data_IF_890391320989
#
_entry.id   IF_890391320989
#
_cell.length_a   1.000
_cell.length_b   1.000
_cell.length_c   1.000
_cell.angle_alpha   90.00
_cell.angle_beta   90.00
_cell.angle_gamma   90.00
#
_symmetry.space_group_name_H-M   'P 1'
#
loop_
_entity.id
_entity.type
_entity.pdbx_description
1 polymer ?
#
# COMPACT_ATOMS: atom_id res chain seq x y z
N UNK A 1 20.16 -32.20 -14.00
CA UNK A 1 19.73 -32.30 -12.99
C UNK A 1 19.98 -31.05 -12.21
N UNK A 2 21.61 -31.15 -11.79
CA UNK A 2 22.37 -30.21 -11.35
C UNK A 2 22.39 -28.81 -11.46
N UNK A 3 23.06 -28.89 -12.92
CA UNK A 3 23.15 -27.59 -13.73
C UNK A 3 21.75 -26.80 -13.85
N UNK A 4 21.23 -27.08 -14.00
CA UNK A 4 19.68 -26.28 -14.11
C UNK A 4 19.12 -25.73 -13.05
N UNK A 5 19.49 -26.38 -11.62
CA UNK A 5 19.01 -25.99 -10.86
C UNK A 5 19.90 -24.86 -10.04
N UNK A 6 20.72 -25.03 -10.04
CA UNK A 6 22.13 -24.11 -10.03
C UNK A 6 22.01 -22.46 -11.21
N UNK A 7 21.38 -22.99 -12.23
CA UNK A 7 20.88 -21.61 -13.28
C UNK A 7 19.83 -20.88 -12.78
N UNK A 8 18.96 -21.58 -12.66
CA UNK A 8 17.89 -21.03 -11.64
C UNK A 8 18.17 -19.93 -10.56
N UNK A 9 18.93 -20.76 -9.49
CA UNK A 9 19.06 -20.22 -8.68
C UNK A 9 19.69 -19.06 -8.65
N UNK A 10 20.67 -18.98 -9.55
CA UNK A 10 21.65 -17.60 -10.01
C UNK A 10 20.55 -16.88 -9.88
N UNK A 11 19.68 -17.07 -11.16
CA UNK A 11 18.33 -16.18 -11.94
C UNK A 11 17.51 -16.03 -10.34
N UNK A 12 17.27 -16.76 -9.52
CA UNK A 12 16.47 -16.28 -8.20
C UNK A 12 17.29 -14.99 -7.35
N UNK A 13 18.80 -15.36 -7.43
CA UNK A 13 19.36 -14.33 -6.68
C UNK A 13 19.02 -13.02 -7.14
N UNK A 14 18.56 -12.94 -8.78
CA UNK A 14 18.36 -11.72 -9.28
C UNK A 14 17.39 -10.88 -8.80
N UNK A 15 16.26 -11.83 -8.41
CA UNK A 15 14.85 -11.01 -8.27
C UNK A 15 14.85 -10.53 -7.24
N UNK A 16 16.07 -10.03 -6.36
CA UNK A 16 15.70 -9.49 -5.14
C UNK A 16 14.65 -8.44 -4.68
N UNK A 17 14.37 -7.44 -5.47
CA UNK A 17 13.45 -6.57 -5.53
C UNK A 17 11.98 -7.25 -5.64
N UNK A 18 12.12 -7.90 -6.66
CA UNK A 18 10.39 -8.81 -6.53
C UNK A 18 10.15 -9.42 -5.73
N UNK A 19 11.04 -10.22 -4.86
CA UNK A 19 10.89 -11.02 -3.24
C UNK A 19 10.47 -9.83 -2.31
N UNK A 20 11.21 -8.83 -2.56
CA UNK A 20 11.03 -7.64 -1.33
C UNK A 20 9.62 -6.76 -1.60
N UNK A 21 8.81 -6.88 -3.20
CA UNK A 21 8.03 -6.62 -3.15
C UNK A 21 6.86 -7.37 -2.93
N UNK A 22 6.88 -8.70 -3.19
CA UNK A 22 5.94 -9.61 -2.28
C UNK A 22 5.62 -9.21 -0.62
N UNK A 23 6.34 -9.33 -0.07
CA UNK A 23 6.72 -8.98 1.65
C UNK A 23 5.89 -7.14 1.75
N UNK A 24 6.87 -6.53 1.30
CA UNK A 24 6.49 -4.83 0.79
C UNK A 24 5.96 -4.68 0.12
N UNK A 25 4.90 -4.25 -0.44
CA UNK A 25 4.46 -4.02 -1.90
C UNK A 25 4.63 -2.52 -1.88
N UNK A 26 3.90 -1.45 -1.13
CA UNK A 26 4.03 -0.53 -0.92
C UNK A 26 5.86 0.85 -0.71
N UNK A 27 6.59 -0.55 -0.13
CA UNK A 27 7.99 0.59 0.21
C UNK A 27 8.41 -0.22 -0.76
N UNK A 28 8.67 -1.09 -1.96
CA UNK A 28 9.59 -1.75 -2.79
C UNK A 28 10.16 -0.51 -3.68
N UNK A 29 10.80 -0.24 -4.37
CA UNK A 29 11.04 0.40 -5.56
C UNK A 29 10.55 -0.67 -6.82
N UNK A 30 9.33 0.18 -7.59
CA UNK A 30 9.03 -0.35 -8.41
C UNK A 30 9.54 -0.63 -9.67
N UNK A 31 10.87 0.16 -9.79
CA UNK A 31 11.35 0.11 -10.99
C UNK A 31 12.50 -1.07 -11.23
N UNK A 32 12.75 -1.52 -10.42
CA UNK A 32 13.45 -2.71 -10.17
C UNK A 32 12.88 -4.21 -10.19
N UNK A 33 11.92 -4.31 -10.28
CA UNK A 33 10.95 -5.55 -10.06
C UNK A 33 11.36 -6.05 -11.50
N UNK A 34 11.49 -7.38 -11.06
CA UNK A 34 11.66 -8.16 -12.77
C UNK A 34 10.44 -9.22 -12.76
N UNK A 35 10.03 -8.89 -14.14
CA UNK A 35 8.91 -9.09 -14.75
C UNK A 35 9.29 -10.52 -15.34
N UNK A 36 10.00 -10.43 -16.16
CA UNK A 36 10.26 -11.13 -17.52
C UNK A 36 10.18 -12.73 -16.98
N UNK A 37 10.28 -13.17 -15.97
CA UNK A 37 10.54 -14.83 -15.55
C UNK A 37 9.48 -15.20 -15.69
N UNK A 38 7.62 -14.23 -15.18
CA UNK A 38 6.68 -14.76 -14.87
C UNK A 38 5.73 -14.26 -15.60
N UNK A 39 6.16 -14.28 -16.75
CA UNK A 39 5.31 -13.75 -18.07
C UNK A 39 4.09 -12.27 -17.78
N UNK A 40 4.30 -12.08 -17.25
CA UNK A 40 3.55 -11.06 -16.28
C UNK A 40 3.70 -9.70 -17.25
N UNK A 41 2.15 -9.14 -17.46
CA UNK A 41 2.17 -8.20 -18.75
C UNK A 41 2.54 -6.93 -17.72
N UNK A 42 3.52 -6.19 -18.63
CA UNK A 42 4.18 -4.87 -18.03
C UNK A 42 2.88 -4.08 -18.10
N UNK A 43 2.45 -3.71 -18.87
CA UNK A 43 1.04 -2.59 -18.54
C UNK A 43 -0.19 -2.91 -17.68
N UNK A 44 -0.27 -4.55 -17.61
CA UNK A 44 -1.30 -4.47 -16.70
C UNK A 44 -0.65 -4.53 -14.79
N UNK A 45 0.68 -4.79 -14.74
CA UNK A 45 1.34 -4.55 -14.06
C UNK A 45 1.26 -3.14 -13.08
N UNK A 46 1.95 -2.45 -14.04
CA UNK A 46 1.76 -0.57 -13.77
C UNK A 46 0.92 -0.33 -13.29
N UNK A 47 -0.89 -0.67 -14.54
CA UNK A 47 -2.19 -0.32 -14.01
C UNK A 47 -2.19 -0.90 -11.86
N UNK A 48 -1.89 -2.03 -11.58
CA UNK A 48 -2.24 -2.70 -10.31
C UNK A 48 -1.42 -1.87 -9.88
N UNK A 49 -0.18 -1.25 -9.85
CA UNK A 49 0.59 -0.47 -8.95
C UNK A 49 0.01 1.08 -8.17
N UNK A 50 -0.55 1.21 -9.76
CA UNK A 50 -0.75 2.74 -10.01
C UNK A 50 -2.27 2.47 -8.40
N UNK A 51 -3.08 1.60 -9.13
CA UNK A 51 -4.46 1.71 -8.08
C UNK A 51 -3.26 1.14 -6.60
N UNK A 52 -2.41 0.35 -6.28
CA UNK A 52 -2.46 -0.17 -4.95
C UNK A 52 -2.04 1.58 -4.32
N UNK A 53 -0.82 2.36 -5.01
CA UNK A 53 -0.77 4.03 -4.64
C UNK A 53 -1.84 4.59 -4.32
N UNK A 54 -2.66 4.58 -4.60
CA UNK A 54 -4.02 5.43 -5.02
C UNK A 54 -4.82 4.87 -3.55
N UNK A 55 -5.22 3.41 -3.78
CA UNK A 55 -5.53 2.67 -2.28
C UNK A 55 -5.13 3.36 -0.83
N UNK A 56 -3.86 3.01 -0.72
CA UNK A 56 -2.88 3.31 0.22
C UNK A 56 -3.24 5.16 0.27
N UNK A 57 -2.75 5.96 -0.50
CA UNK A 57 -2.92 7.12 -0.38
C UNK A 57 -3.96 7.69 0.16
N UNK A 58 -5.58 6.96 -0.36
CA UNK A 58 -6.71 7.60 0.25
C UNK A 58 -6.99 6.80 1.24
N UNK A 59 -6.58 5.76 1.87
CA UNK A 59 -7.10 5.40 3.26
C UNK A 59 -6.24 6.19 4.35
N UNK A 60 -5.30 6.81 3.98
CA UNK A 60 -4.60 7.62 5.01
C UNK A 60 -5.47 9.40 5.01
N UNK A 61 -5.66 9.24 3.56
CA UNK A 61 -7.13 10.85 3.79
C UNK A 61 -8.07 10.55 4.46
N UNK A 62 -8.86 9.17 4.49
CA UNK A 62 -10.35 8.77 4.79
C UNK A 62 -10.20 8.80 6.39
N UNK A 63 -8.68 8.19 6.90
CA UNK A 63 -8.33 7.74 8.32
C UNK A 63 -8.05 9.56 9.19
N UNK A 64 -7.34 10.37 8.44
CA UNK A 64 -7.55 11.85 8.76
C UNK A 64 -8.58 12.00 8.68
N UNK A 65 -9.79 12.13 7.87
CA UNK A 65 -10.79 13.06 7.66
C UNK A 65 -11.86 12.18 9.08
N UNK A 66 -11.91 11.10 9.25
CA UNK A 66 -12.65 9.75 9.99
C UNK A 66 -12.32 10.97 11.48
N UNK A 67 -11.01 11.30 11.63
CA UNK A 67 -10.14 11.18 12.84
C UNK A 67 -10.72 13.09 13.07
N UNK A 68 -10.72 13.75 12.28
CA UNK A 68 -11.32 15.30 12.74
C UNK A 68 -12.74 15.07 12.44
N UNK A 69 -13.43 14.53 12.35
CA UNK A 69 -14.65 14.47 12.42
C UNK A 69 -15.65 14.03 13.42
N UNK A 70 -14.55 13.10 14.47
CA UNK A 70 -15.07 12.52 14.99
C UNK A 70 -14.51 13.58 16.57
N UNK A 71 -13.79 14.51 16.25
CA UNK A 71 -13.19 15.69 17.13
C UNK A 71 -14.01 16.49 16.91
N UNK A 72 -14.84 16.88 16.17
CA UNK A 72 -15.61 18.19 15.88
C UNK A 72 -16.82 17.55 16.37
N UNK A 73 -17.49 16.31 16.23
CA UNK A 73 -18.40 15.69 16.88
C UNK A 73 -18.35 15.76 18.59
N UNK A 74 -17.52 15.47 19.22
CA UNK A 74 -17.25 15.50 20.54
C UNK A 74 -16.98 16.77 20.86
N UNK A 75 -16.57 18.07 20.44
CA UNK A 75 -16.74 19.48 20.59
C UNK A 75 -18.32 19.76 20.72
N UNK A 76 -18.74 19.51 19.45
CA UNK A 76 -20.61 19.97 19.08
C UNK A 76 -21.38 19.17 20.48
N UNK A 77 -21.24 17.51 20.84
CA UNK A 77 -22.05 17.36 22.00
C UNK A 77 -21.45 17.95 23.44
N UNK A 78 -20.06 18.50 23.60
CA UNK A 78 -20.20 19.14 24.47
C UNK A 78 -20.57 19.99 24.65
N UNK A 79 -20.44 21.08 23.81
CA UNK A 79 -21.06 22.42 23.54
C UNK A 79 -23.02 22.42 23.84
N UNK A 80 -23.17 21.85 23.22
CA UNK A 80 -24.97 21.10 23.84
C UNK A 80 -25.19 21.00 24.61
N UNK A 81 -24.72 19.89 25.76
CA UNK A 81 -24.72 19.92 27.02
C UNK A 81 -24.68 21.15 27.37
N UNK A 82 -23.55 21.91 27.53
CA UNK A 82 -22.92 22.78 28.41
C UNK A 82 -24.05 23.79 28.05
N UNK A 83 -24.44 24.55 27.17
CA UNK A 83 -26.23 25.23 26.90
C UNK A 83 -26.94 24.56 27.80
N UNK A 84 -27.30 23.25 27.37
CA UNK A 84 -28.71 22.59 28.11
C UNK A 84 -28.65 22.66 29.65
N UNK A 85 -27.20 23.08 30.04
CA UNK A 85 -26.98 23.26 32.03
C UNK A 85 -27.66 24.25 32.08
N UNK A 86 -27.21 25.37 31.53
CA UNK A 86 -27.21 26.98 31.47
C UNK A 86 -28.50 27.71 31.58
N UNK A 87 -29.67 26.71 30.73
CA UNK A 87 -31.03 27.48 31.03
C UNK A 87 -31.51 26.67 32.14
#
# INVERSE_FOLDING_TARGET
MKDGFAERFEQFKTNKSTLEFIVNPLNTNTNEINIEPFGIDAGSLQMQLLDLKTKDLWSGKFTELKSKLEVQKCMHIAQHKWTALKE
#
